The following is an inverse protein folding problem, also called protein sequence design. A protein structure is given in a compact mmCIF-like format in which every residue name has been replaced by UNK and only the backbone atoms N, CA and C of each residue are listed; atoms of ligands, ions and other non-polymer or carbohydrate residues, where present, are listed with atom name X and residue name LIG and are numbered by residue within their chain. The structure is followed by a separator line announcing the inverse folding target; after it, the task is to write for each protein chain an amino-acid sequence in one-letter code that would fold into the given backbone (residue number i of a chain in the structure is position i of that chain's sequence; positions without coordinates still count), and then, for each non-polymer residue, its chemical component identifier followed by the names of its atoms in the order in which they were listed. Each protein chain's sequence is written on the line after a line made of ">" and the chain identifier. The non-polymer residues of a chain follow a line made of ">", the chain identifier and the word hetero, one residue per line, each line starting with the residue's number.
data_IF_199022618708
#
_entry.id   IF_199022618708
#
_cell.length_a   1.000
_cell.length_b   1.000
_cell.length_c   1.000
_cell.angle_alpha   90.00
_cell.angle_beta   90.00
_cell.angle_gamma   90.00
#
_symmetry.space_group_name_H-M   'P 1'
#
loop_
_entity.id
_entity.type
_entity.pdbx_description
1 polymer ?
#
# COMPACT_ATOMS: atom_id res chain seq x y z
N UNK A 1 -16.97 29.32 6.71
CA UNK A 1 -16.37 28.39 7.27
C UNK A 1 -15.72 27.42 6.18
N UNK A 2 -14.34 27.20 6.46
CA UNK A 2 -13.42 26.38 5.56
C UNK A 2 -14.22 24.95 5.32
N UNK A 3 -13.98 24.73 4.09
CA UNK A 3 -14.42 23.18 3.76
C UNK A 3 -13.04 22.53 4.48
N UNK A 4 -13.61 21.47 5.25
CA UNK A 4 -12.66 20.40 6.26
C UNK A 4 -11.74 19.75 5.08
N UNK A 5 -10.25 20.07 5.57
CA UNK A 5 -9.00 19.73 3.96
C UNK A 5 -9.33 18.24 4.81
N UNK A 6 -9.60 17.46 3.56
CA UNK A 6 -9.58 16.13 4.23
C UNK A 6 -8.08 15.40 3.07
N UNK A 7 -7.82 14.86 4.02
CA UNK A 7 -6.24 13.69 3.28
C UNK A 7 -6.93 12.16 3.09
N UNK A 8 -6.78 11.58 2.04
CA UNK A 8 -7.11 10.13 1.44
C UNK A 8 -5.92 9.73 1.58
N UNK A 9 -5.96 8.51 2.26
CA UNK A 9 -4.91 7.23 1.81
C UNK A 9 -5.74 6.07 1.66
N UNK A 10 -4.60 5.71 0.78
CA UNK A 10 -4.99 4.31 -0.15
C UNK A 10 -3.78 2.94 0.38
N UNK A 11 -4.11 2.24 1.26
CA UNK A 11 -3.15 1.10 1.28
C UNK A 11 -3.30 -0.52 0.40
N UNK A 12 -2.60 -1.16 0.16
CA UNK A 12 -2.90 -1.98 -1.04
C UNK A 12 -1.60 -2.87 -1.10
N UNK A 13 -1.44 -4.09 -0.80
CA UNK A 13 -0.48 -5.61 -1.43
C UNK A 13 -1.28 -5.73 -2.48
N UNK A 14 -0.18 -5.75 -3.62
CA UNK A 14 -0.55 -6.22 -4.74
C UNK A 14 -0.20 -7.36 -5.73
N UNK A 15 0.55 -7.91 -4.65
CA UNK A 15 0.34 -9.58 -4.42
C UNK A 15 1.35 -9.91 -6.01
N UNK A 16 2.93 -9.72 -5.43
CA UNK A 16 4.00 -9.67 -5.78
C UNK A 16 4.40 -11.24 -6.99
N UNK A 17 3.21 -12.22 -7.02
CA UNK A 17 2.92 -13.20 -7.91
C UNK A 17 3.04 -12.60 -9.09
N UNK A 18 4.21 -12.78 -9.90
CA UNK A 18 4.24 -12.29 -11.33
C UNK A 18 3.50 -13.09 -12.01
N UNK A 19 3.92 -14.47 -12.18
CA UNK A 19 3.23 -15.28 -12.85
C UNK A 19 1.71 -15.25 -12.85
N UNK A 20 0.93 -14.87 -12.29
CA UNK A 20 -0.38 -14.40 -12.27
C UNK A 20 -0.92 -13.49 -12.74
N UNK A 21 -1.39 -13.54 -13.98
CA UNK A 21 -2.03 -12.50 -14.71
C UNK A 21 -1.70 -10.93 -13.96
N UNK A 22 -0.17 -10.74 -14.03
CA UNK A 22 0.31 -9.24 -13.32
C UNK A 22 0.14 -8.46 -14.10
N UNK A 23 -0.13 -7.72 -15.26
CA UNK A 23 -0.42 -7.24 -16.33
C UNK A 23 -1.55 -6.65 -16.01
N UNK A 24 -2.63 -7.58 -15.88
CA UNK A 24 -3.73 -7.17 -15.87
C UNK A 24 -4.49 -6.94 -14.69
N UNK A 25 -3.66 -7.57 -13.44
CA UNK A 25 -3.80 -6.96 -12.61
C UNK A 25 -3.41 -5.45 -11.75
N UNK A 26 -2.42 -5.36 -12.38
CA UNK A 26 -1.87 -4.30 -12.20
C UNK A 26 -2.87 -3.19 -12.68
N UNK A 27 -3.68 -3.22 -14.39
CA UNK A 27 -4.10 -2.50 -14.70
C UNK A 27 -5.12 -1.88 -13.72
N UNK A 28 -6.11 -3.34 -13.14
CA UNK A 28 -7.12 -3.20 -12.52
C UNK A 28 -6.70 -2.43 -11.06
N UNK A 29 -6.04 -2.37 -10.14
CA UNK A 29 -5.24 -1.45 -8.94
C UNK A 29 -5.39 -0.30 -10.01
N UNK A 30 -4.34 0.19 -10.59
CA UNK A 30 -4.43 1.66 -11.66
C UNK A 30 -5.66 2.14 -11.67
N UNK A 31 -6.68 1.26 -12.22
CA UNK A 31 -8.21 1.76 -12.18
C UNK A 31 -8.61 2.35 -11.12
N UNK A 32 -8.42 1.75 -10.03
CA UNK A 32 -8.99 1.54 -8.47
C UNK A 32 -8.09 3.23 -8.01
N UNK A 33 -6.63 3.63 -8.40
CA UNK A 33 -6.27 4.08 -7.97
C UNK A 33 -6.69 5.79 -8.63
N UNK A 34 -7.03 6.05 -10.15
CA UNK A 34 -7.39 6.51 -10.78
C UNK A 34 -9.17 6.87 -10.37
N UNK A 35 -9.43 5.85 -10.19
CA UNK A 35 -11.72 5.82 -9.24
C UNK A 35 -11.09 6.60 -8.25
N UNK A 36 -10.52 6.43 -7.09
CA UNK A 36 -10.44 6.41 -5.82
C UNK A 36 -10.18 7.85 -5.39
N UNK A 37 -8.56 7.99 -6.24
CA UNK A 37 -8.04 9.63 -6.29
C UNK A 37 -7.47 9.79 -5.25
N UNK A 38 -6.60 9.16 -4.35
CA UNK A 38 -6.26 9.08 -3.04
C UNK A 38 -4.84 9.80 -3.04
N UNK A 39 -4.70 10.65 -2.00
CA UNK A 39 -3.96 11.96 -1.81
C UNK A 39 -2.39 11.16 -1.44
N UNK A 40 -2.19 10.05 -0.86
CA UNK A 40 -1.63 9.22 -0.27
C UNK A 40 -1.68 7.65 -0.51
N UNK A 41 -0.53 7.41 -1.17
CA UNK A 41 -0.83 5.51 -1.48
C UNK A 41 0.75 4.88 -1.02
N UNK A 42 -0.12 3.58 0.06
CA UNK A 42 0.74 2.64 0.42
C UNK A 42 0.72 1.32 -0.38
N UNK A 43 1.88 0.85 -0.72
CA UNK A 43 1.82 -0.43 -1.55
C UNK A 43 3.01 -1.02 -1.24
N UNK A 44 2.11 -2.18 -1.11
CA UNK A 44 3.46 -3.19 -0.24
C UNK A 44 3.31 -4.95 -1.62
N UNK A 45 4.46 -5.55 -1.90
CA UNK A 45 4.84 -6.74 -2.38
C UNK A 45 5.09 -6.13 -3.98
N UNK A 46 5.67 -4.72 -4.21
CA UNK A 46 6.14 -4.34 -5.29
C UNK A 46 7.32 -5.00 -5.55
N UNK A 47 7.29 -5.48 -7.21
CA UNK A 47 8.52 -5.82 -7.41
C UNK A 47 8.94 -5.17 -8.57
N UNK A 48 10.55 -4.85 -8.82
CA UNK A 48 10.87 -4.13 -10.37
C UNK A 48 9.85 -4.24 -11.54
N UNK A 49 9.62 -5.15 -12.19
CA UNK A 49 8.87 -5.17 -12.90
C UNK A 49 7.39 -4.61 -12.74
N UNK A 50 6.42 -5.38 -11.97
CA UNK A 50 5.66 -4.35 -11.16
C UNK A 50 5.65 -2.67 -11.52
N UNK A 51 6.98 -2.07 -10.53
CA UNK A 51 6.60 -0.76 -10.84
C UNK A 51 7.52 -0.41 -12.33
N UNK A 52 7.39 -0.90 -13.00
CA UNK A 52 7.93 -0.34 -14.30
C UNK A 52 6.15 -0.58 -14.81
N UNK A 53 5.33 -1.35 -14.88
CA UNK A 53 4.18 -1.45 -14.78
C UNK A 53 3.43 -0.08 -14.58
N UNK A 54 3.47 0.01 -13.32
CA UNK A 54 2.92 1.32 -12.82
C UNK A 54 3.28 2.95 -13.18
N UNK A 55 4.77 2.81 -13.61
CA UNK A 55 5.84 3.82 -14.17
C UNK A 55 4.84 4.15 -15.76
N UNK A 56 4.09 3.23 -16.13
CA UNK A 56 3.71 3.89 -17.53
C UNK A 56 2.66 3.57 -17.69
N UNK A 57 1.94 3.87 -16.05
CA UNK A 57 0.29 4.31 -16.46
C UNK A 57 0.28 5.62 -16.04
N UNK A 58 -0.98 6.04 -16.87
CA UNK A 58 -0.86 7.95 -16.72
C UNK A 58 -1.19 8.61 -15.27
N UNK A 59 -1.66 7.61 -14.44
CA UNK A 59 -2.17 7.85 -12.74
C UNK A 59 -0.62 8.44 -12.36
N UNK A 60 0.50 7.64 -12.79
CA UNK A 60 1.50 7.68 -12.02
C UNK A 60 2.47 9.13 -11.65
N UNK A 61 2.00 9.82 -12.59
CA UNK A 61 3.23 11.30 -13.16
C UNK A 61 2.20 12.15 -11.88
N UNK A 62 1.12 12.03 -10.91
CA UNK A 62 0.58 12.57 -10.35
C UNK A 62 1.24 12.82 -9.11
N UNK A 63 1.93 11.57 -8.87
CA UNK A 63 2.66 11.11 -7.49
C UNK A 63 3.64 11.05 -7.16
N UNK A 64 4.35 12.13 -6.50
CA UNK A 64 5.82 11.92 -5.96
C UNK A 64 5.83 10.36 -5.62
N UNK A 65 6.93 9.71 -5.84
CA UNK A 65 7.20 8.17 -5.50
C UNK A 65 8.31 8.54 -4.52
N UNK A 66 8.33 7.77 -3.26
CA UNK A 66 10.19 7.35 -2.42
C UNK A 66 10.73 6.63 -3.41
N UNK A 67 11.83 6.95 -2.86
CA UNK A 67 13.08 6.26 -4.05
C UNK A 67 13.34 4.43 -2.86
N UNK A 68 13.90 4.18 -4.49
CA UNK A 68 13.82 3.19 -4.27
C UNK A 68 15.72 2.75 -4.52
N UNK A 69 16.67 1.84 -3.17
CA UNK A 69 17.98 1.40 -3.47
C UNK A 69 18.32 0.91 -4.40
N UNK A 70 19.43 1.27 -5.13
CA UNK A 70 19.65 0.35 -6.76
C UNK A 70 19.90 -1.17 -5.95
N UNK A 71 19.77 -1.58 -4.68
CA UNK A 71 20.64 -2.75 -4.24
C UNK A 71 19.14 -3.70 -4.18
N UNK A 72 18.27 -2.85 -4.00
CA UNK A 72 16.85 -3.57 -4.13
C UNK A 72 16.40 -3.50 -5.26
N UNK A 73 16.28 -2.72 -6.10
CA UNK A 73 16.36 -2.47 -7.88
C UNK A 73 17.09 -3.81 -8.34
N UNK A 74 17.90 -4.13 -8.00
CA UNK A 74 18.92 -4.68 -8.50
C UNK A 74 18.23 -6.86 -8.04
N UNK A 75 17.25 -6.76 -6.77
CA UNK A 75 16.86 -7.96 -6.40
C UNK A 75 15.62 -8.30 -6.80
N UNK A 76 15.46 -9.41 -6.81
CA UNK A 76 13.56 -9.45 -7.65
C UNK A 76 13.15 -9.77 -6.23
N UNK A 77 13.33 -9.44 -5.38
CA UNK A 77 12.61 -9.28 -3.94
C UNK A 77 11.39 -7.90 -4.03
N UNK A 78 10.55 -8.25 -2.87
CA UNK A 78 9.35 -7.44 -3.38
C UNK A 78 9.63 -6.23 -2.16
N UNK A 79 9.22 -5.15 -2.37
CA UNK A 79 9.51 -3.71 -1.36
C UNK A 79 8.10 -2.83 -1.53
N UNK A 80 8.19 -2.17 -0.55
CA UNK A 80 7.19 -0.99 -0.30
C UNK A 80 7.47 0.19 -0.71
N UNK A 81 6.25 0.86 -1.93
CA UNK A 81 6.41 1.65 -2.04
C UNK A 81 5.58 2.55 -1.13
N UNK A 82 5.66 4.21 -1.29
CA UNK A 82 4.74 5.34 -0.67
C UNK A 82 4.66 6.11 -1.91
N UNK A 83 3.56 6.32 -2.00
CA UNK A 83 3.72 7.68 -3.14
C UNK A 83 2.43 8.60 -2.64
N UNK A 84 3.12 9.87 -2.98
CA UNK A 84 1.90 11.20 -2.63
C UNK A 84 1.52 12.63 -3.81
N UNK A 85 0.70 12.62 -4.03
CA UNK A 85 0.52 13.98 -4.28
C UNK A 85 0.74 15.26 -3.55
N UNK A 86 1.35 15.12 -2.91
CA UNK A 86 2.26 16.25 -1.63
C UNK A 86 3.56 15.96 -1.99
N UNK A 87 4.48 16.71 -2.00
CA UNK A 87 5.99 16.22 -2.05
C UNK A 87 6.23 15.82 -0.42
N UNK A 88 6.88 14.24 -0.68
CA UNK A 88 7.65 13.91 0.07
C UNK A 88 9.12 14.27 1.06
N UNK A 89 8.83 14.52 1.60
CA UNK A 89 10.06 15.27 2.63
C UNK A 89 10.94 14.25 3.78
N UNK A 90 11.88 14.31 4.40
CA UNK A 90 12.30 13.87 5.55
C UNK A 90 12.53 12.33 5.37
N UNK A 91 12.34 11.82 4.06
CA UNK A 91 12.13 10.31 3.96
C UNK A 91 13.29 9.24 3.85
N UNK A 92 12.99 8.20 5.02
CA UNK A 92 13.26 7.13 5.83
C UNK A 92 13.02 5.65 5.01
N UNK A 93 14.03 4.68 4.88
CA UNK A 93 13.51 3.61 4.93
C UNK A 93 14.56 2.80 5.64
N UNK A 94 14.13 1.61 6.45
CA UNK A 94 14.87 1.33 7.66
C UNK A 94 14.21 -0.47 7.42
N UNK A 95 15.00 -1.22 7.59
CA UNK A 95 15.37 -3.03 8.02
C UNK A 95 14.73 -3.19 9.74
N UNK A 96 14.33 -3.81 9.27
CA UNK A 96 13.81 -4.64 10.95
C UNK A 96 15.23 -5.84 11.03
N UNK A 97 15.58 -5.56 12.33
CA UNK A 97 16.87 -6.62 11.99
C UNK A 97 16.50 -8.05 12.88
N UNK A 98 15.30 -8.60 13.42
CA UNK A 98 14.92 -9.63 13.33
C UNK A 98 14.16 -10.28 12.23
N UNK A 99 14.46 -9.58 11.24
CA UNK A 99 13.70 -10.01 9.68
C UNK A 99 14.30 -10.60 8.83
N UNK A 100 13.91 -12.33 9.22
CA UNK A 100 14.57 -13.14 7.68
C UNK A 100 14.24 -13.10 6.44
N UNK A 101 13.47 -11.98 6.07
CA UNK A 101 12.95 -12.02 5.28
C UNK A 101 13.33 -10.73 4.38
N UNK A 102 14.04 -9.61 4.79
CA UNK A 102 14.18 -8.61 4.51
C UNK A 102 13.41 -7.29 4.56
N UNK A 103 12.52 -7.26 5.57
CA UNK A 103 11.10 -6.27 5.50
C UNK A 103 11.61 -5.62 6.64
N UNK A 104 10.78 -4.62 6.17
CA UNK A 104 11.11 -2.88 6.71
C UNK A 104 10.06 -1.89 6.56
N UNK A 105 10.36 -1.19 6.95
CA UNK A 105 9.18 0.19 6.59
C UNK A 105 9.87 1.34 6.12
N UNK A 106 9.19 2.29 5.39
CA UNK A 106 9.27 3.65 4.46
C UNK A 106 8.08 4.63 5.36
N UNK A 107 9.27 5.79 5.77
CA UNK A 107 8.53 6.70 5.98
C UNK A 107 8.31 8.17 5.06
N UNK A 108 7.72 8.75 5.19
CA UNK A 108 8.23 9.99 4.68
C UNK A 108 7.07 11.43 5.83
N UNK A 109 7.76 12.67 5.31
CA UNK A 109 6.96 13.90 5.88
C UNK A 109 6.12 13.85 4.75
N UNK A 110 4.96 14.51 5.41
CA UNK A 110 4.07 14.97 3.90
C UNK A 110 2.97 16.37 4.87
N UNK A 111 3.22 17.37 3.72
CA UNK A 111 2.84 18.68 4.15
C UNK A 111 1.28 19.03 3.69
N UNK A 112 -0.09 18.96 3.93
CA UNK A 112 -1.39 19.57 3.27
C UNK A 112 -1.26 20.63 2.68
N UNK A 113 -0.79 21.24 3.88
CA UNK A 113 -0.41 23.07 3.44
C UNK A 113 0.46 23.50 3.78
N UNK A 114 1.41 23.88 2.97
CA UNK A 114 2.86 24.29 3.44
C UNK A 114 2.81 25.99 3.65
N UNK A 115 1.86 27.06 3.00
CA UNK A 115 1.45 27.73 3.46
C UNK A 115 0.93 28.19 4.94
N UNK A 116 0.64 27.48 5.86
CA UNK A 116 -0.21 27.32 6.93
C UNK A 116 1.34 26.32 7.85
N UNK A 117 1.74 27.63 9.17
CA UNK A 117 2.22 26.88 9.73
C UNK A 117 1.85 25.50 10.85
N UNK A 118 0.88 24.62 10.28
CA UNK A 118 0.54 23.49 10.45
C UNK A 118 2.05 22.30 10.38
N UNK A 119 1.72 21.24 11.37
CA UNK A 119 2.91 20.48 11.36
C UNK A 119 2.63 19.37 10.44
N UNK A 120 3.68 18.97 9.66
CA UNK A 120 3.71 18.34 8.53
C UNK A 120 2.97 16.71 9.28
N UNK A 121 2.45 15.37 8.26
CA UNK A 121 1.59 14.77 8.60
C UNK A 121 3.04 12.75 8.53
N UNK A 122 3.57 12.80 9.28
CA UNK A 122 4.46 11.91 9.38
C UNK A 122 3.65 10.42 8.54
N UNK A 123 3.82 9.83 7.24
CA UNK A 123 3.60 9.16 6.74
C UNK A 123 4.51 7.76 6.62
N UNK A 124 3.65 6.57 6.96
CA UNK A 124 4.84 5.14 6.90
C UNK A 124 4.33 4.12 6.57
N UNK A 125 4.61 3.11 5.71
CA UNK A 125 4.27 2.12 5.16
C UNK A 125 5.10 0.50 5.31
N UNK A 126 4.85 -0.64 5.53
CA UNK A 126 5.32 -1.84 6.30
C UNK A 126 4.25 -2.74 5.41
N UNK A 127 5.55 -3.86 5.23
CA UNK A 127 4.64 -5.16 5.14
C UNK A 127 5.99 -5.84 6.55
N UNK A 128 4.59 -6.61 7.57
CA UNK A 128 5.22 -7.09 8.11
C UNK A 128 5.69 -8.47 8.05
N UNK A 129 6.58 -8.92 8.59
CA UNK A 129 7.00 -10.71 8.53
C UNK A 129 5.23 -11.29 8.40
N UNK A 130 5.58 -12.20 7.54
CA UNK A 130 4.35 -12.69 6.89
C UNK A 130 4.21 -14.52 7.08
N UNK A 131 3.25 -15.21 7.49
CA UNK A 131 3.17 -16.68 7.39
C UNK A 131 4.08 -17.09 6.38
N UNK A 132 4.74 -18.51 6.40
CA UNK A 132 5.46 -18.76 5.65
C UNK A 132 5.42 -20.36 5.76
N UNK A 133 4.14 -21.11 5.57
CA UNK A 133 3.83 -22.55 5.93
C UNK A 133 4.52 -23.13 5.23
N UNK A 134 5.50 -24.39 4.88
CA UNK A 134 5.20 -25.48 6.08
C UNK A 134 5.95 -24.35 7.50
N UNK A 135 6.90 -23.67 7.69
CA UNK A 135 7.79 -22.97 8.03
C UNK A 135 7.17 -21.83 9.14
N UNK A 136 7.78 -21.23 10.33
CA UNK A 136 6.83 -20.81 10.89
C UNK A 136 6.02 -19.76 10.69
N UNK A 137 4.71 -19.40 11.05
CA UNK A 137 3.95 -18.18 11.84
C UNK A 137 4.58 -16.85 11.49
N UNK A 138 6.19 -16.66 12.32
CA UNK A 138 6.21 -15.50 12.26
C UNK A 138 5.77 -14.56 13.29
N UNK A 139 5.20 -15.02 14.58
CA UNK A 139 4.52 -14.26 15.14
C UNK A 139 4.99 -13.09 15.97
N UNK A 140 6.25 -13.43 16.75
CA UNK A 140 6.87 -12.98 17.49
C UNK A 140 8.00 -11.90 16.55
N UNK A 141 8.52 -12.51 15.06
CA UNK A 141 9.13 -11.25 14.63
C UNK A 141 8.04 -10.01 14.18
N UNK A 142 6.74 -10.52 13.65
CA UNK A 142 5.88 -9.61 13.28
C UNK A 142 5.31 -8.75 14.21
N UNK A 143 5.21 -9.00 15.68
CA UNK A 143 5.36 -8.27 16.69
C UNK A 143 6.00 -7.56 17.16
N UNK A 144 7.45 -7.61 17.09
CA UNK A 144 8.56 -6.80 17.70
C UNK A 144 8.94 -5.98 16.53
N UNK A 145 8.54 -6.16 15.25
CA UNK A 145 8.29 -5.41 13.85
C UNK A 145 7.37 -4.30 14.18
N UNK A 146 6.47 -4.46 14.60
CA UNK A 146 5.08 -3.38 14.71
C UNK A 146 5.56 -2.66 15.96
N UNK A 147 6.04 -2.84 17.58
CA UNK A 147 6.40 -2.35 18.20
C UNK A 147 7.55 -1.75 17.86
N UNK A 148 8.52 -2.07 17.23
CA UNK A 148 9.63 -0.93 16.76
C UNK A 148 8.78 -0.06 16.13
N UNK A 149 8.30 -0.25 14.99
CA UNK A 149 7.73 0.62 13.96
C UNK A 149 7.43 1.73 14.70
N UNK A 150 6.09 1.34 15.91
CA UNK A 150 5.14 2.38 16.49
C UNK A 150 6.25 3.23 17.13
N UNK A 151 6.77 2.42 18.43
CA UNK A 151 7.54 3.33 19.23
C UNK A 151 8.68 4.48 18.75
N UNK A 152 9.47 4.30 17.18
CA UNK A 152 9.63 5.02 16.95
C UNK A 152 9.22 6.34 15.92
N UNK A 153 7.93 5.82 15.64
CA UNK A 153 7.19 6.75 14.65
C UNK A 153 6.54 7.76 15.83
N UNK A 154 6.25 7.07 17.12
CA UNK A 154 5.31 7.78 18.09
C UNK A 154 6.11 9.10 18.59
N UNK A 155 7.54 9.35 18.46
CA UNK A 155 8.28 10.75 18.88
C UNK A 155 7.52 11.96 17.86
N UNK A 156 6.44 11.49 16.96
CA UNK A 156 6.28 12.60 16.12
C UNK A 156 4.52 12.75 16.62
N UNK A 157 3.64 13.59 16.26
CA UNK A 157 2.58 13.95 16.69
C UNK A 157 1.47 13.61 15.66
N UNK A 158 1.68 13.85 14.38
CA UNK A 158 0.78 13.28 13.47
C UNK A 158 0.91 12.30 12.37
N UNK A 159 0.46 11.33 12.77
CA UNK A 159 1.29 10.55 12.50
C UNK A 159 0.49 8.96 11.72
N UNK A 160 0.25 8.64 10.70
CA UNK A 160 -0.40 7.55 9.82
C UNK A 160 0.92 6.65 9.59
N UNK A 161 0.41 5.56 10.24
CA UNK A 161 1.44 4.30 9.52
C UNK A 161 0.70 2.84 9.22
N UNK A 162 0.64 2.44 8.41
CA UNK A 162 0.05 1.51 7.66
C UNK A 162 0.64 0.37 6.72
N UNK A 163 0.00 -0.57 5.96
CA UNK A 163 0.29 -1.32 5.03
C UNK A 163 -0.13 -2.98 5.07
N UNK A 164 0.41 -4.08 5.08
CA UNK A 164 0.13 -5.29 5.44
C UNK A 164 0.62 -5.69 6.50
N UNK A 165 0.21 -5.27 7.46
CA UNK A 165 0.51 -5.94 8.83
C UNK A 165 0.48 -7.52 8.82
N UNK A 166 0.34 -8.22 7.79
CA UNK A 166 0.30 -9.66 8.39
C UNK A 166 -0.40 -10.22 9.29
N UNK A 167 -1.13 -9.15 10.22
CA UNK A 167 -1.93 -9.48 11.25
C UNK A 167 -2.79 -10.44 11.42
N UNK A 168 -2.51 -11.46 12.22
CA UNK A 168 -3.88 -12.39 12.71
C UNK A 168 -4.75 -12.40 13.99
N UNK A 169 -5.91 -11.72 14.12
CA UNK A 169 -6.26 -11.99 15.52
C UNK A 169 -6.91 -13.16 15.92
N UNK A 170 -6.22 -13.56 17.18
CA UNK A 170 -6.45 -14.58 17.96
C UNK A 170 -5.13 -15.16 17.66
N UNK A 171 -4.34 -15.36 16.76
CA UNK A 171 -3.24 -16.11 16.67
C UNK A 171 -1.74 -14.78 17.20
N UNK A 172 -1.81 -13.71 16.79
CA UNK A 172 -0.62 -12.75 16.87
C UNK A 172 -1.44 -12.18 18.75
N UNK A 173 -0.41 -11.11 19.44
CA UNK A 173 -0.83 -10.40 20.51
C UNK A 173 -1.95 -9.11 19.77
N UNK A 174 -1.96 -8.60 20.54
CA UNK A 174 -2.95 -7.03 20.61
C UNK A 174 -1.91 -6.29 19.81
N UNK A 175 -2.24 -5.93 18.74
CA UNK A 175 -1.46 -4.84 17.95
C UNK A 175 -0.62 -3.95 19.19
N UNK A 176 0.48 -3.62 18.99
CA UNK A 176 1.46 -2.64 19.88
C UNK A 176 1.33 -1.06 19.73
N UNK A 177 -0.18 -0.72 20.03
CA UNK A 177 -0.66 0.34 20.31
C UNK A 177 -0.45 1.04 21.41
N UNK A 178 0.08 2.18 21.35
CA UNK A 178 0.80 2.86 22.71
C UNK A 178 -0.57 4.35 22.73
N UNK A 179 -0.41 4.92 23.98
CA UNK A 179 -1.57 5.95 24.16
C UNK A 179 -1.41 7.08 23.11
N UNK A 180 -2.69 7.50 22.52
CA UNK A 180 -2.79 8.56 21.66
C UNK A 180 -2.74 7.91 20.57
N UNK A 181 -2.60 6.84 20.30
CA UNK A 181 -2.91 6.10 18.70
C UNK A 181 -4.24 5.67 18.92
N UNK A 182 -4.53 5.20 17.76
CA UNK A 182 -6.07 4.09 17.53
C UNK A 182 -6.19 3.40 16.08
N UNK A 183 -6.55 2.07 15.89
CA UNK A 183 -7.28 1.94 14.58
C UNK A 183 -7.89 2.48 14.08
N UNK A 184 -7.64 2.67 12.62
CA UNK A 184 -8.80 3.55 11.98
C UNK A 184 -9.90 3.17 11.77
N UNK A 185 -9.78 1.03 11.28
CA UNK A 185 -11.40 0.44 11.16
C UNK A 185 -11.88 0.42 12.23
N UNK A 186 -11.87 0.19 13.90
CA UNK A 186 -12.26 -0.33 14.63
C UNK A 186 -12.86 1.62 14.35
N UNK A 187 -12.11 2.63 15.22
CA UNK A 187 -13.02 3.74 15.65
C UNK A 187 -13.73 4.29 14.37
N UNK A 188 -13.86 3.96 13.16
CA UNK A 188 -14.79 4.31 11.93
C UNK A 188 -15.82 3.62 11.92
N UNK A 189 -15.76 2.19 12.60
CA UNK A 189 -17.01 1.53 13.15
C UNK A 189 -17.63 2.20 13.66
N UNK A 190 -16.92 2.06 15.54
CA UNK A 190 -17.60 3.30 16.23
C UNK A 190 -18.56 4.25 15.67
N UNK A 191 -17.79 4.96 15.31
CA UNK A 191 -19.04 6.32 14.90
C UNK A 191 -19.50 5.89 13.78
N UNK A 192 -19.60 5.18 12.77
CA UNK A 192 -20.66 4.48 12.08
C UNK A 192 -21.65 3.61 12.55
N UNK A 193 -21.54 3.00 13.70
CA UNK A 193 -22.10 2.22 14.10
C UNK A 193 -23.85 2.46 14.01
N UNK A 194 -24.22 4.04 14.30
CA UNK A 194 -25.84 4.36 14.55
C UNK A 194 -26.50 4.05 13.28
N UNK A 195 -25.23 4.18 12.36
CA UNK A 195 -25.76 4.85 10.55
C UNK A 195 -25.73 2.82 9.73
N UNK A 196 -25.45 2.40 10.85
CA UNK A 196 -25.22 0.63 9.87
C UNK A 196 -26.15 0.18 8.63
N UNK A 197 -27.44 1.06 8.79
CA UNK A 197 -28.20 0.29 8.04
C UNK A 197 -28.12 1.15 6.52
N UNK A 198 -27.29 2.11 6.85
CA UNK A 198 -27.17 3.12 4.93
C UNK A 198 -25.78 3.12 4.60
N UNK A 199 -24.75 2.55 5.25
CA UNK A 199 -23.15 2.10 5.02
C UNK A 199 -23.01 0.80 4.67
N UNK A 200 -23.22 -0.09 3.44
CA UNK A 200 -22.39 -0.92 3.28
C UNK A 200 -20.82 -0.49 3.19
N UNK A 201 -20.28 -0.60 4.15
CA UNK A 201 -18.50 -0.53 3.38
C UNK A 201 -17.57 -1.44 3.93
N UNK A 202 -17.89 -2.75 4.03
CA UNK A 202 -17.46 -4.20 4.07
C UNK A 202 -16.93 -4.29 2.33
N UNK A 203 -15.76 -3.95 1.80
CA UNK A 203 -15.07 -4.23 0.61
C UNK A 203 -14.50 -5.73 1.17
N UNK A 204 -14.87 -6.82 1.84
CA UNK A 204 -14.38 -8.04 2.02
C UNK A 204 -15.37 -9.29 1.51
N UNK A 205 -15.93 -8.95 0.57
CA UNK A 205 -16.63 -10.06 -0.53
C UNK A 205 -15.91 -10.46 -1.33
N UNK A 206 -14.97 -10.88 -1.06
CA UNK A 206 -14.40 -11.66 -2.33
C UNK A 206 -14.09 -13.19 -2.55
N UNK A 207 -15.36 -13.50 -2.33
CA UNK A 207 -14.90 -15.25 -2.87
C UNK A 207 -14.36 -15.25 -3.93
N UNK A 208 -12.46 -15.94 -4.20
CA UNK A 208 -11.80 -15.77 -4.53
C UNK A 208 -12.11 -16.97 -6.05
N UNK A 209 -12.66 -16.15 -6.59
CA UNK A 209 -13.53 -17.09 -7.95
C UNK A 209 -12.96 -15.95 -9.53
N UNK A 210 -11.56 -16.55 -9.74
CA UNK A 210 -10.95 -16.14 -11.28
C UNK A 210 -11.74 -16.66 -11.87
N UNK A 211 -12.67 -15.45 -12.70
CA UNK A 211 -13.17 -14.90 -14.10
C UNK A 211 -11.98 -14.83 -14.85
N UNK A 212 -11.64 -15.12 -16.09
CA UNK A 212 -10.43 -15.09 -17.01
C UNK A 212 -10.67 -13.15 -17.23
N UNK A 213 -10.30 -12.35 -16.74
CA UNK A 213 -9.83 -10.79 -17.71
C UNK A 213 -10.93 -10.30 -16.19
N UNK A 214 -10.76 -10.90 -14.87
CA UNK A 214 -11.63 -9.90 -14.21
C UNK A 214 -10.71 -9.98 -12.82
N UNK A 215 -10.31 -9.26 -11.64
CA UNK A 215 -9.52 -9.00 -10.39
C UNK A 215 -10.65 -8.23 -9.37
N UNK A 216 -11.34 -8.67 -8.69
CA UNK A 216 -12.16 -8.21 -7.51
C UNK A 216 -13.15 -7.29 -8.46
N UNK A 217 -13.41 -7.81 -8.96
CA UNK A 217 -14.98 -7.61 -9.87
C UNK A 217 -14.84 -6.09 -10.80
N UNK A 218 -13.70 -6.18 -11.48
CA UNK A 218 -13.01 -4.96 -12.71
C UNK A 218 -12.33 -5.94 -13.45
N UNK A 219 -13.13 -5.68 -14.32
CA UNK A 219 -12.43 -6.03 -15.27
C UNK A 219 -11.60 -4.89 -16.15
N UNK A 220 -10.11 -5.34 -16.41
CA UNK A 220 -9.42 -4.32 -17.03
C UNK A 220 -9.76 -3.92 -18.61
N UNK A 221 -10.27 -2.69 -19.23
CA UNK A 221 -10.70 -2.52 -20.87
C UNK A 221 -9.86 -2.85 -21.38
N UNK A 222 -10.61 -3.83 -22.42
CA UNK A 222 -10.05 -4.77 -23.48
C UNK A 222 -9.29 -4.07 -24.61
N UNK A 223 -8.46 -3.67 -25.00
CA UNK A 223 -8.15 -2.76 -25.95
C UNK A 223 -7.81 -4.02 -27.50
N UNK A 224 -8.39 -4.16 -28.30
CA UNK A 224 -8.50 -5.15 -29.40
C UNK A 224 -6.77 -4.42 -30.43
N UNK A 225 -6.36 -3.58 -30.14
CA UNK A 225 -5.61 -2.72 -31.09
C UNK A 225 -3.92 -3.16 -30.88
N UNK A 226 -3.77 -3.30 -29.79
CA UNK A 226 -2.65 -4.23 -29.53
C UNK A 226 -1.77 -5.25 -30.20
N UNK A 227 -2.56 -6.24 -30.78
CA UNK A 227 -2.18 -7.35 -31.54
C UNK A 227 -1.46 -6.81 -33.42
N UNK A 228 -0.45 -7.14 -32.97
CA UNK A 228 0.28 -7.50 -34.54
C UNK A 228 0.12 -6.70 -35.88
N UNK A 229 1.59 -6.15 -36.03
CA UNK A 229 1.85 -5.75 -37.25
C UNK A 229 3.25 -7.04 -37.57
N UNK A 230 2.91 -8.29 -38.25
CA UNK A 230 3.58 -8.59 -38.96
C UNK A 230 3.78 -8.78 -39.84
N UNK A 231 4.51 -8.49 -41.09
CA UNK A 231 5.36 -8.82 -42.66
C UNK A 231 4.27 -7.75 -43.03
N UNK A 232 4.81 -7.33 -44.11
CA UNK A 232 5.45 -7.17 -45.89
C UNK A 232 6.95 -6.74 -46.07
N UNK A 233 7.73 -7.49 -46.18
CA UNK A 233 8.58 -7.06 -47.29
C UNK A 233 7.75 -7.42 -48.93
N UNK A 234 8.16 -6.45 -49.63
CA UNK A 234 7.80 -7.17 -51.27
C UNK A 234 8.48 -5.66 -52.00
N UNK A 235 9.46 -6.49 -52.45
CA UNK A 235 10.16 -5.96 -53.86
C UNK A 235 11.43 -5.32 -53.76
#
# INVERSE_FOLDING_TARGET
>A
MDATKQIKFLTYNVWSREDVFVYKRMLAIGALVEKHNPDVIFFQEITPYIRSIFEDLPWWKKYHCSPVPPQEQATQQSFCLLLSKLPLESIGRWKFVNSPTGKGYVEADVNPDPATMKPAIRVATAQLERPSPPAPMRCVERYAQAEHAVAALSSTENVVFGGDMCWRDGTDRPFPLPAGWFDAWPDWQDRVRPYRGTISCRTYDGMWEEEVVMFNGFAAPYDPCSGGRTGSCAS
#
